data_IF_594263386324
#
_entry.id   IF_594263386324
#
_cell.length_a   1.000
_cell.length_b   1.000
_cell.length_c   1.000
_cell.angle_alpha   90.00
_cell.angle_beta   90.00
_cell.angle_gamma   90.00
#
_symmetry.space_group_name_H-M   'P 1'
#
loop_
_entity.id
_entity.type
_entity.pdbx_description
1 polymer ?
#
# COMPACT_ATOMS: atom_id res chain seq x y z
N UNK A 1 70.48 25.40 4.36
CA UNK A 1 70.12 25.65 5.26
C UNK A 1 68.76 25.61 6.21
N UNK A 2 68.18 24.58 6.55
CA UNK A 2 66.40 24.07 7.23
C UNK A 2 65.38 24.76 6.15
N UNK A 3 65.41 23.88 5.39
CA UNK A 3 63.71 23.85 4.96
C UNK A 3 63.07 23.14 6.18
N UNK A 4 62.03 23.92 6.59
CA UNK A 4 61.06 23.12 7.64
C UNK A 4 59.97 23.18 6.39
N UNK A 5 59.68 21.48 6.21
CA UNK A 5 58.05 20.76 5.79
C UNK A 5 57.18 21.23 6.71
N UNK A 6 56.37 22.07 6.61
CA UNK A 6 54.72 22.16 7.40
C UNK A 6 54.09 21.46 6.97
N UNK A 7 53.69 20.07 6.83
CA UNK A 7 52.47 18.77 6.82
C UNK A 7 51.03 19.34 6.94
N UNK A 8 50.14 19.92 5.93
CA UNK A 8 49.31 20.30 6.65
C UNK A 8 48.31 18.82 6.60
N UNK A 9 47.80 18.69 7.19
CA UNK A 9 46.63 17.32 7.57
C UNK A 9 45.54 17.73 7.28
N UNK A 10 44.96 17.72 5.90
CA UNK A 10 43.76 17.73 5.52
C UNK A 10 42.85 17.13 6.30
N UNK A 11 42.28 17.05 7.05
CA UNK A 11 41.22 15.90 7.74
C UNK A 11 39.71 15.81 6.71
N UNK A 12 39.39 15.04 5.86
CA UNK A 12 38.76 14.56 5.31
C UNK A 12 37.44 14.69 6.04
N UNK A 13 36.60 15.46 6.20
CA UNK A 13 35.27 15.20 6.75
C UNK A 13 34.49 14.76 5.84
N UNK A 14 34.01 13.36 6.14
CA UNK A 14 33.19 12.10 5.32
C UNK A 14 31.90 12.41 6.01
N UNK A 15 31.24 13.27 5.68
CA UNK A 15 29.61 13.76 5.97
C UNK A 15 29.02 12.57 5.80
N UNK A 16 28.82 11.58 6.36
CA UNK A 16 27.77 10.48 6.63
C UNK A 16 26.95 11.72 5.78
N UNK A 17 26.36 10.90 4.83
CA UNK A 17 25.00 11.07 4.31
C UNK A 17 24.05 10.29 4.76
N UNK A 18 23.38 11.05 6.05
CA UNK A 18 22.06 10.43 6.90
C UNK A 18 20.67 9.83 5.07
N UNK A 19 20.85 9.01 5.41
CA UNK A 19 19.59 8.22 4.52
C UNK A 19 18.28 9.26 5.30
N UNK A 20 17.64 9.93 4.94
CA UNK A 20 16.34 10.52 5.45
C UNK A 20 15.32 9.27 4.75
N UNK A 21 15.09 7.98 5.16
CA UNK A 21 14.22 7.01 5.72
C UNK A 21 12.94 7.91 6.16
N UNK A 22 12.41 8.08 5.68
CA UNK A 22 10.87 8.56 6.42
C UNK A 22 10.71 7.72 7.43
N UNK A 23 9.84 8.07 8.82
CA UNK A 23 9.57 6.54 9.21
C UNK A 23 8.57 6.12 8.22
N UNK A 24 8.79 4.44 8.40
CA UNK A 24 8.01 3.06 7.95
C UNK A 24 7.08 3.62 8.09
N UNK A 25 5.67 3.59 7.21
CA UNK A 25 4.68 4.40 7.05
C UNK A 25 4.11 2.94 7.69
N UNK A 26 3.81 2.59 9.12
CA UNK A 26 3.14 1.50 9.37
C UNK A 26 2.11 1.49 8.79
N UNK A 27 1.62 0.71 7.83
CA UNK A 27 0.45 0.31 7.32
C UNK A 27 -0.52 -0.01 9.01
N UNK A 28 -1.19 0.64 9.04
CA UNK A 28 -2.20 0.64 10.30
C UNK A 28 -2.74 -0.42 9.86
N UNK A 29 -2.78 -1.77 11.12
CA UNK A 29 -2.95 -3.09 10.36
C UNK A 29 -4.38 -3.22 10.32
N UNK A 30 -4.31 -3.39 8.65
CA UNK A 30 -5.39 -3.13 7.78
C UNK A 30 -6.55 -4.79 8.51
N UNK A 31 -6.00 -5.54 9.19
CA UNK A 31 -6.51 -6.60 9.66
C UNK A 31 -7.17 -6.88 10.79
N UNK A 32 -7.27 -5.05 11.50
CA UNK A 32 -8.23 -4.59 12.39
C UNK A 32 -9.60 -4.11 12.06
N UNK A 33 -9.19 -4.11 10.95
CA UNK A 33 -10.51 -3.27 9.86
C UNK A 33 -11.76 -4.35 9.27
N UNK A 34 -10.63 -5.35 8.31
CA UNK A 34 -12.14 -6.13 7.75
C UNK A 34 -12.21 -7.77 8.26
N UNK A 35 -10.81 -8.04 9.14
CA UNK A 35 -10.29 -9.23 9.35
C UNK A 35 -9.53 -9.81 8.93
N UNK A 36 -8.90 -11.14 9.37
CA UNK A 36 -7.89 -12.13 8.56
C UNK A 36 -8.04 -12.48 7.70
N UNK A 37 -7.37 -13.04 6.44
CA UNK A 37 -7.47 -13.85 5.73
C UNK A 37 -7.06 -15.39 6.31
N UNK A 38 -8.04 -16.04 5.75
CA UNK A 38 -7.92 -17.65 6.13
C UNK A 38 -6.82 -18.28 5.96
N UNK A 39 -6.45 -18.06 4.97
CA UNK A 39 -5.39 -18.76 3.67
C UNK A 39 -4.12 -17.96 4.19
N UNK A 40 -3.18 -18.89 3.40
CA UNK A 40 -1.94 -18.46 2.78
C UNK A 40 -2.35 -17.44 1.52
N UNK A 41 -0.82 -16.82 1.12
CA UNK A 41 -1.28 -16.29 -0.30
C UNK A 41 -0.78 -16.88 -1.33
N UNK A 42 -0.64 -16.86 -2.79
CA UNK A 42 -0.68 -17.66 -3.88
C UNK A 42 0.74 -16.69 -3.88
N UNK A 43 1.44 -16.99 -5.34
CA UNK A 43 2.93 -16.80 -5.51
C UNK A 43 1.49 -15.62 -6.14
N UNK A 44 0.61 -15.68 -7.16
CA UNK A 44 0.14 -15.08 -8.15
C UNK A 44 -0.43 -14.00 -6.81
N UNK A 45 -0.83 -14.13 -5.76
CA UNK A 45 -1.42 -13.13 -5.28
C UNK A 45 0.04 -11.50 -4.51
N UNK A 46 0.60 -12.45 -4.50
CA UNK A 46 1.75 -11.41 -3.48
C UNK A 46 2.45 -10.92 -4.96
N UNK A 47 2.73 -11.55 -5.64
CA UNK A 47 3.01 -10.69 -7.37
C UNK A 47 1.74 -9.34 -8.07
N UNK A 48 0.93 -9.64 -7.61
CA UNK A 48 -0.32 -9.29 -7.93
C UNK A 48 -0.52 -7.89 -7.27
N UNK A 49 -0.21 -7.72 -5.94
CA UNK A 49 -0.10 -6.83 -4.43
C UNK A 49 0.99 -5.57 -4.58
N UNK A 50 2.04 -6.59 -5.06
CA UNK A 50 2.96 -5.64 -5.78
C UNK A 50 2.94 -4.80 -6.47
N UNK A 51 2.29 -5.54 -7.69
CA UNK A 51 1.73 -4.48 -8.93
C UNK A 51 0.90 -3.42 -8.49
N UNK A 52 -0.17 -3.85 -7.73
CA UNK A 52 -1.08 -2.91 -7.62
C UNK A 52 -0.56 -1.42 -6.82
N UNK A 53 0.63 -2.21 -5.72
CA UNK A 53 0.65 -0.82 -5.19
C UNK A 53 2.01 0.03 -6.21
N UNK A 54 2.74 -0.61 -7.51
CA UNK A 54 3.50 0.24 -8.19
C UNK A 54 2.72 0.86 -8.92
N UNK A 55 1.47 0.60 -9.35
CA UNK A 55 0.20 1.19 -9.89
C UNK A 55 0.18 2.51 -9.39
N UNK A 56 -0.43 2.56 -8.13
CA UNK A 56 -1.29 3.09 -6.93
C UNK A 56 -2.48 2.75 -6.86
N UNK A 57 -3.01 1.61 -7.15
CA UNK A 57 -4.31 1.37 -7.21
C UNK A 57 -4.53 1.52 -6.11
N UNK A 58 -5.70 1.46 -5.37
CA UNK A 58 -6.77 2.12 -4.31
C UNK A 58 -8.10 0.98 -3.92
N UNK A 59 -7.61 0.42 -3.13
CA UNK A 59 -8.60 -0.37 -2.61
C UNK A 59 -9.88 0.23 -1.05
N UNK A 60 -10.62 0.24 -2.27
CA UNK A 60 -11.96 1.15 -1.23
C UNK A 60 -12.46 0.19 -0.71
N UNK A 61 -13.03 0.33 0.87
CA UNK A 61 -13.73 -0.85 1.53
C UNK A 61 -14.29 -0.18 2.74
N UNK A 62 -14.88 -1.30 3.36
CA UNK A 62 -15.48 -0.61 4.99
C UNK A 62 -15.18 -2.26 5.57
N UNK A 63 -14.73 -2.07 7.01
CA UNK A 63 -14.76 -3.10 7.54
C UNK A 63 -15.82 -4.02 8.07
N UNK A 64 -17.18 -3.56 7.90
CA UNK A 64 -18.72 -3.97 8.18
C UNK A 64 -18.65 -5.16 6.71
N UNK A 65 -17.93 -5.11 5.68
CA UNK A 65 -18.36 -5.12 4.26
C UNK A 65 -18.01 -6.68 4.19
N UNK A 66 -19.12 -8.08 4.16
CA UNK A 66 -18.57 -9.41 3.54
C UNK A 66 -17.94 -9.35 2.20
N UNK A 67 -18.42 -8.42 1.18
CA UNK A 67 -17.73 -8.73 0.10
C UNK A 67 -16.03 -8.31 0.06
N UNK A 68 -16.13 -7.22 1.38
CA UNK A 68 -14.66 -6.69 1.15
C UNK A 68 -13.46 -8.01 1.92
N UNK A 69 -14.31 -8.69 2.89
CA UNK A 69 -13.66 -9.65 3.39
C UNK A 69 -13.40 -11.06 2.65
N UNK A 70 -14.56 -11.41 1.51
CA UNK A 70 -13.84 -11.71 0.40
C UNK A 70 -13.11 -11.59 -0.06
N UNK A 71 -13.30 -10.71 -0.84
CA UNK A 71 -11.79 -9.97 -1.69
C UNK A 71 -10.68 -10.02 -0.81
N UNK A 72 -10.44 -9.51 0.28
CA UNK A 72 -8.79 -10.16 1.18
C UNK A 72 -8.72 -11.78 1.03
N UNK A 73 -9.33 -12.29 1.07
CA UNK A 73 -9.17 -13.78 1.15
C UNK A 73 -8.82 -14.41 -0.11
N UNK A 74 -8.88 -13.84 -1.61
CA UNK A 74 -8.36 -14.09 -2.62
C UNK A 74 -6.95 -14.23 -2.70
N UNK A 75 -6.43 -12.67 -2.15
CA UNK A 75 -5.26 -12.31 -1.54
C UNK A 75 -4.77 -13.32 -0.84
N UNK A 76 -5.47 -13.52 -0.04
CA UNK A 76 -4.21 -14.40 1.12
C UNK A 76 -3.94 -13.61 2.37
N UNK A 77 -3.20 -13.91 3.23
CA UNK A 77 -2.32 -13.18 4.89
C UNK A 77 -1.44 -12.36 4.11
N UNK A 78 -0.74 -12.78 3.49
CA UNK A 78 0.36 -11.84 3.21
C UNK A 78 0.56 -11.13 2.46
N UNK A 79 0.04 -11.07 1.30
CA UNK A 79 -0.82 -10.50 -0.01
C UNK A 79 -1.63 -9.16 0.92
N UNK A 80 -2.64 -9.97 1.68
CA UNK A 80 -3.89 -9.13 2.24
C UNK A 80 -3.28 -8.53 2.92
N UNK A 81 -2.42 -8.30 3.82
CA UNK A 81 -2.16 -7.73 4.48
C UNK A 81 -1.03 -6.57 4.16
N UNK A 82 -0.70 -6.35 2.76
CA UNK A 82 0.26 -5.57 1.68
C UNK A 82 -0.69 -4.81 0.92
N UNK A 83 -1.95 -4.82 0.76
CA UNK A 83 -2.96 -4.40 0.07
C UNK A 83 -2.99 -2.38 -0.11
N UNK A 84 -3.18 -2.19 -0.86
CA UNK A 84 -3.16 -0.49 -0.51
C UNK A 84 -5.10 -0.32 -0.58
N UNK A 85 -5.21 -0.89 0.73
CA UNK A 85 -6.84 -0.69 1.32
C UNK A 85 -6.52 0.94 2.16
N UNK A 86 -8.23 1.37 1.75
CA UNK A 86 -8.67 2.20 2.24
C UNK A 86 -9.71 2.26 2.87
N UNK A 87 -10.19 2.79 4.05
CA UNK A 87 -11.58 2.32 5.53
C UNK A 87 -12.61 3.57 5.36
N UNK A 88 -13.25 3.02 4.41
CA UNK A 88 -13.98 4.53 4.05
C UNK A 88 -15.67 4.27 5.47
N UNK A 89 -15.38 3.44 6.57
CA UNK A 89 -16.47 3.40 7.53
C UNK A 89 -16.24 3.56 9.23
N UNK A 90 -14.97 4.38 9.08
CA UNK A 90 -14.28 4.18 10.53
C UNK A 90 -13.84 5.88 10.09
N UNK A 91 -14.90 6.97 10.25
CA UNK A 91 -14.45 8.23 10.45
C UNK A 91 -14.05 8.81 11.13
N UNK A 92 -14.48 8.63 12.64
CA UNK A 92 -13.59 9.04 13.50
C UNK A 92 -12.11 8.34 14.15
N UNK A 93 -11.95 7.46 13.41
CA UNK A 93 -10.76 6.34 13.94
C UNK A 93 -9.49 6.95 12.80
N UNK A 94 -10.13 7.02 11.86
CA UNK A 94 -9.68 7.52 10.54
C UNK A 94 -10.14 8.38 9.10
N UNK A 95 -9.90 9.43 10.17
CA UNK A 95 -10.68 10.51 8.94
C UNK A 95 -10.21 10.83 7.52
N UNK A 96 -8.73 10.74 7.82
CA UNK A 96 -8.32 11.08 6.33
C UNK A 96 -8.72 10.07 5.02
N UNK A 97 -9.00 8.49 5.62
CA UNK A 97 -9.43 7.46 5.10
C UNK A 97 -10.47 7.87 4.45
N UNK A 98 -11.37 8.24 5.36
CA UNK A 98 -12.99 8.37 4.79
C UNK A 98 -12.99 9.31 4.16
N UNK A 99 -12.32 10.84 4.25
CA UNK A 99 -12.27 11.72 3.26
C UNK A 99 -11.98 11.37 2.21
N UNK A 100 -10.92 10.49 1.73
CA UNK A 100 -10.44 9.92 0.41
C UNK A 100 -11.23 8.97 0.21
N UNK A 101 -12.22 8.34 0.48
CA UNK A 101 -13.56 7.43 0.51
C UNK A 101 -14.61 8.35 -0.34
N UNK A 102 -14.80 9.56 0.33
CA UNK A 102 -15.77 10.98 -0.05
C UNK A 102 -15.24 11.64 -1.68
N UNK A 103 -13.50 11.91 -1.35
CA UNK A 103 -13.22 12.50 -3.08
C UNK A 103 -13.45 11.52 -3.85
N UNK A 104 -13.14 10.32 -3.65
CA UNK A 104 -13.35 9.27 -4.45
C UNK A 104 -14.62 9.05 -5.10
N UNK A 105 -15.73 9.82 -4.17
CA UNK A 105 -17.35 9.32 -4.35
C UNK A 105 -17.33 7.52 -5.15
N UNK A 106 -17.08 6.83 -3.76
CA UNK A 106 -17.25 5.54 -3.45
C UNK A 106 -18.74 5.21 -2.86
N UNK A 107 -19.32 4.82 -3.99
CA UNK A 107 -20.36 4.40 -3.63
C UNK A 107 -20.84 2.67 -3.10
N UNK A 108 -19.93 1.74 -3.29
CA UNK A 108 -19.94 0.47 -3.54
C UNK A 108 -18.56 -0.21 -2.53
N UNK A 109 -18.65 -1.28 -2.05
CA UNK A 109 -17.94 -1.79 -1.73
C UNK A 109 -17.84 -3.28 -1.94
N UNK A 110 -16.27 -3.88 -2.31
CA UNK A 110 -15.26 -2.89 -2.44
C UNK A 110 -15.39 -2.39 -3.87
N UNK A 111 -14.93 -1.00 -3.99
CA UNK A 111 -14.71 -0.69 -4.89
C UNK A 111 -12.74 -0.66 -5.74
N UNK A 112 -12.43 -0.79 -6.69
CA UNK A 112 -10.82 -0.99 -6.81
C UNK A 112 -10.88 0.53 -7.69
N UNK A 113 -10.02 1.08 -7.61
CA UNK A 113 -9.77 2.82 -8.41
C UNK A 113 -7.64 2.78 -8.61
N UNK A 114 -8.18 3.11 -10.40
CA UNK A 114 -6.65 3.45 -10.53
C UNK A 114 -6.57 4.82 -10.46
N UNK A 115 -5.11 5.35 -10.34
CA UNK A 115 -4.84 6.52 -10.39
C UNK A 115 -5.37 7.65 -11.79
N UNK A 116 -6.11 7.11 -12.98
CA UNK A 116 -6.86 7.51 -14.20
C UNK A 116 -7.67 7.69 -14.08
N UNK A 117 -8.58 6.75 -12.92
CA UNK A 117 -9.92 7.37 -12.85
C UNK A 117 -11.09 5.75 -12.92
N UNK A 118 -9.55 4.87 -13.80
CA UNK A 118 -10.58 3.58 -14.09
C UNK A 118 -10.43 2.33 -12.65
N UNK A 119 -12.25 1.85 -12.53
CA UNK A 119 -12.64 1.46 -11.54
C UNK A 119 -13.16 0.39 -11.82
N UNK A 120 -13.26 -0.90 -10.90
CA UNK A 120 -14.21 -1.88 -10.78
C UNK A 120 -14.62 -2.03 -9.31
N UNK A 121 -16.03 -2.43 -9.11
CA UNK A 121 -16.69 -2.50 -8.11
C UNK A 121 -17.28 -3.80 -7.82
N UNK A 122 -16.83 -4.14 -6.76
CA UNK A 122 -17.46 -5.84 -6.21
C UNK A 122 -16.46 -6.69 -6.25
N UNK A 123 -16.18 -7.55 -5.55
CA UNK A 123 -15.36 -8.96 -5.90
C UNK A 123 -14.46 -8.94 -7.57
N UNK A 124 -13.41 -8.74 -7.59
CA UNK A 124 -12.90 -9.51 -8.66
C UNK A 124 -11.77 -10.26 -8.84
N UNK A 125 -11.71 -11.35 -9.08
CA UNK A 125 -11.07 -12.59 -9.13
C UNK A 125 -9.61 -11.90 -9.44
N UNK A 126 -8.03 -12.11 -9.34
CA UNK A 126 -6.80 -11.70 -9.25
C UNK A 126 -6.58 -11.58 -10.42
N UNK A 127 -7.12 -12.37 -11.16
CA UNK A 127 -6.60 -12.66 -13.00
C UNK A 127 -7.83 -11.46 -13.41
N UNK A 128 -8.70 -10.97 -13.43
CA UNK A 128 -9.36 -9.89 -13.48
C UNK A 128 -8.59 -8.10 -12.83
N UNK A 129 -8.36 -8.27 -11.81
CA UNK A 129 -7.38 -7.21 -11.80
C UNK A 129 -6.15 -7.00 -12.46
N UNK A 130 -5.29 -8.01 -12.25
CA UNK A 130 -3.94 -8.11 -12.88
C UNK A 130 -4.46 -7.90 -14.44
N UNK A 131 -5.06 -8.08 -15.43
CA UNK A 131 -5.66 -7.60 -16.55
C UNK A 131 -6.31 -5.66 -16.60
N UNK A 132 -6.67 -5.89 -15.55
CA UNK A 132 -7.17 -4.67 -15.49
C UNK A 132 -6.38 -3.37 -14.98
N UNK A 133 -5.34 -3.85 -14.39
CA UNK A 133 -4.41 -3.00 -13.88
C UNK A 133 -2.84 -2.91 -15.05
N UNK A 134 -2.80 -3.66 -15.83
CA UNK A 134 -1.93 -3.97 -16.66
C UNK A 134 -0.87 -4.77 -16.36
N UNK A 135 -1.16 -6.02 -15.03
CA UNK A 135 0.17 -6.59 -15.25
C UNK A 135 0.34 -7.62 -16.23
N UNK A 136 -0.67 -8.24 -16.59
CA UNK A 136 -0.50 -9.08 -17.83
C UNK A 136 -1.93 -8.85 -19.09
#
# INVERSE_FOLDING_TARGET
MRSTASSLLASVLVAAGGASGGPPVSAAPWTSTIGEPLRDSSPQALELTQHLKAVEARFYGAWTCPACFKQMNLFGKQAGADLPYVECRKPKQLPDQAEACNAAEIRAYPTWVLPDGRRKAGVQSLEALSRWSGLN
#
